data_IF_627070674707
#
_entry.id   IF_627070674707
#
_cell.length_a   1.000
_cell.length_b   1.000
_cell.length_c   1.000
_cell.angle_alpha   90.00
_cell.angle_beta   90.00
_cell.angle_gamma   90.00
#
_symmetry.space_group_name_H-M   'P 1'
#
loop_
_entity.id
_entity.type
_entity.pdbx_description
1 polymer ?
#
# COMPACT_ATOMS: atom_id res chain seq x y z
N UNK A 1 17.95 20.01 -43.96
CA UNK A 1 17.65 18.30 -43.21
C UNK A 1 17.50 18.24 -41.90
N UNK A 2 16.87 18.16 -41.43
CA UNK A 2 16.13 18.04 -39.88
C UNK A 2 16.90 17.12 -39.49
N UNK A 3 17.30 17.22 -37.84
CA UNK A 3 18.02 16.38 -36.76
C UNK A 3 17.07 14.85 -36.66
N UNK A 4 17.45 13.90 -36.21
CA UNK A 4 17.59 12.44 -35.89
C UNK A 4 16.57 12.94 -34.65
N UNK A 5 15.25 12.12 -34.76
CA UNK A 5 14.38 11.90 -33.36
C UNK A 5 14.97 11.15 -32.34
N UNK A 6 15.10 12.25 -31.16
CA UNK A 6 15.83 11.44 -30.04
C UNK A 6 14.09 10.41 -29.91
N UNK A 7 14.32 9.52 -29.63
CA UNK A 7 13.33 8.61 -29.01
C UNK A 7 12.55 9.13 -27.47
N UNK A 8 11.95 9.79 -26.97
CA UNK A 8 11.33 10.23 -25.45
C UNK A 8 12.19 9.10 -24.76
N UNK A 9 12.38 9.26 -23.77
CA UNK A 9 12.48 8.10 -22.52
C UNK A 9 10.75 7.75 -22.05
N UNK A 10 11.07 6.80 -22.45
CA UNK A 10 9.37 6.24 -21.85
C UNK A 10 9.66 6.34 -20.53
N UNK A 11 8.35 7.12 -19.93
CA UNK A 11 8.41 6.95 -18.07
C UNK A 11 8.07 6.00 -17.89
N UNK A 12 9.10 5.00 -17.40
CA UNK A 12 9.28 3.80 -16.69
C UNK A 12 8.36 4.54 -15.48
N UNK A 13 6.77 4.22 -15.23
CA UNK A 13 5.94 4.95 -14.33
C UNK A 13 6.51 3.67 -12.99
N UNK A 14 7.74 4.43 -12.27
CA UNK A 14 8.13 3.91 -11.29
C UNK A 14 7.30 3.73 -10.32
N UNK A 15 6.48 2.53 -10.52
CA UNK A 15 5.50 2.04 -9.99
C UNK A 15 6.45 2.00 -8.41
N UNK A 16 5.87 2.72 -7.22
CA UNK A 16 6.69 2.76 -6.19
C UNK A 16 6.83 1.56 -5.71
N UNK A 17 8.15 1.61 -4.82
CA UNK A 17 8.58 0.02 -4.89
C UNK A 17 7.60 0.05 -3.13
N UNK A 18 6.94 -1.53 -3.25
CA UNK A 18 6.50 -2.21 -1.94
C UNK A 18 7.35 -1.80 -0.70
N UNK A 19 6.41 -1.22 0.13
CA UNK A 19 6.38 -0.94 1.18
C UNK A 19 6.63 -1.94 2.02
N UNK A 20 7.15 -2.13 3.70
CA UNK A 20 6.59 -3.36 4.59
C UNK A 20 6.57 -2.62 5.32
N UNK A 21 4.86 -2.31 6.32
CA UNK A 21 4.87 -1.90 7.38
C UNK A 21 4.47 -2.84 8.42
N UNK A 22 4.62 -2.40 9.58
CA UNK A 22 3.33 -3.07 10.63
C UNK A 22 3.25 -2.47 11.91
N UNK A 23 1.89 -2.85 12.01
CA UNK A 23 0.78 -2.23 12.65
C UNK A 23 -0.32 -2.79 13.04
N UNK A 24 -1.64 -2.13 13.55
CA UNK A 24 -2.91 -3.39 14.09
C UNK A 24 -3.55 -3.30 12.98
N UNK A 25 -4.03 -4.24 12.62
CA UNK A 25 -5.26 -3.90 11.55
C UNK A 25 -6.75 -4.09 12.32
N UNK A 26 -7.53 -3.01 11.77
CA UNK A 26 -8.48 -2.56 12.29
C UNK A 26 -9.97 -2.74 10.92
N UNK A 27 -10.80 -3.26 11.49
CA UNK A 27 -12.38 -3.38 10.43
C UNK A 27 -13.02 -1.78 10.92
N UNK A 28 -12.98 -1.49 9.89
CA UNK A 28 -14.06 -0.09 9.73
C UNK A 28 -15.18 -0.36 8.79
N UNK A 29 -16.79 0.25 8.94
CA UNK A 29 -17.66 0.51 7.82
C UNK A 29 -17.32 0.71 6.55
N UNK A 30 -15.71 0.93 6.23
CA UNK A 30 -15.49 1.31 5.01
C UNK A 30 -14.21 0.32 4.48
N UNK A 31 -14.06 -0.22 5.01
CA UNK A 31 -13.29 -1.55 4.68
C UNK A 31 -11.86 -1.82 5.55
N UNK A 32 -10.49 -1.81 5.77
CA UNK A 32 -9.81 -2.34 6.56
C UNK A 32 -8.71 -1.18 6.70
N UNK A 33 -8.23 -1.09 7.99
CA UNK A 33 -7.24 0.49 8.10
C UNK A 33 -6.13 -0.22 8.62
N UNK A 34 -4.64 0.15 8.89
CA UNK A 34 -3.55 -0.16 9.27
C UNK A 34 -3.22 0.83 10.10
N UNK A 35 -2.75 0.70 11.48
CA UNK A 35 -2.57 1.89 13.05
C UNK A 35 -1.39 1.26 13.42
N UNK A 36 -0.54 2.45 12.36
CA UNK A 36 1.13 2.18 13.19
C UNK A 36 1.25 2.44 14.59
N UNK A 37 2.47 2.60 14.95
CA UNK A 37 2.63 2.48 16.16
C UNK A 37 3.00 4.24 16.14
N UNK A 38 3.46 4.92 15.84
CA UNK A 38 3.34 6.26 15.51
C UNK A 38 1.97 7.19 15.47
N UNK A 39 0.96 6.21 15.28
CA UNK A 39 -0.87 6.59 15.32
C UNK A 39 -1.01 7.22 14.01
N UNK A 40 0.19 7.16 12.73
CA UNK A 40 -0.77 7.23 11.78
C UNK A 40 -1.29 6.34 11.15
N UNK A 41 -2.47 6.19 10.26
CA UNK A 41 -3.95 5.51 9.85
C UNK A 41 -3.27 5.49 8.29
N UNK A 42 -3.19 4.25 7.68
CA UNK A 42 -3.27 3.95 6.78
C UNK A 42 -4.81 2.95 6.14
N UNK A 43 -5.43 3.22 4.88
CA UNK A 43 -6.52 2.70 4.71
C UNK A 43 -5.78 1.94 3.37
N UNK A 44 -6.51 0.39 3.71
CA UNK A 44 -6.38 -0.65 3.08
C UNK A 44 -7.09 -0.40 2.07
N UNK A 45 -6.61 -0.37 0.74
CA UNK A 45 -7.03 -1.02 -0.66
C UNK A 45 -6.61 -2.72 -1.07
N UNK A 46 -8.08 -2.90 -1.62
CA UNK A 46 -7.80 -4.72 -2.18
C UNK A 46 -7.78 -5.69 -0.89
N UNK A 47 -7.63 -5.14 0.27
CA UNK A 47 -7.88 -6.20 1.54
C UNK A 47 -9.45 -6.13 1.56
N UNK A 48 -9.83 -7.68 0.70
CA UNK A 48 -11.04 -8.19 0.85
C UNK A 48 -11.35 -8.72 2.02
N UNK A 49 -11.31 -9.39 2.53
CA UNK A 49 -11.47 -10.71 3.87
C UNK A 49 -9.86 -11.44 4.59
N UNK A 50 -9.71 -10.12 6.04
CA UNK A 50 -9.25 -10.65 7.07
C UNK A 50 -9.13 -11.01 8.54
N UNK A 51 -10.20 -11.78 8.05
CA UNK A 51 -10.98 -12.00 9.46
C UNK A 51 -10.31 -12.33 10.37
N UNK A 52 -9.55 -13.32 10.37
CA UNK A 52 -8.77 -13.87 11.41
C UNK A 52 -7.64 -13.11 11.92
N UNK A 53 -7.27 -12.20 11.41
CA UNK A 53 -6.39 -11.49 11.48
C UNK A 53 -6.65 -9.94 12.12
N UNK A 54 -7.89 -9.19 12.26
CA UNK A 54 -8.56 -8.32 13.01
C UNK A 54 -8.18 -8.46 14.20
N UNK A 55 -8.03 -7.00 14.38
CA UNK A 55 -7.45 -6.44 16.21
C UNK A 55 -6.06 -7.08 16.21
N UNK A 56 -5.02 -7.86 15.47
CA UNK A 56 -4.32 -8.06 15.70
C UNK A 56 -2.98 -7.25 14.89
N UNK A 57 -1.54 -7.46 15.74
CA UNK A 57 -0.80 -7.39 14.96
C UNK A 57 -0.42 -7.62 13.89
N UNK A 58 -0.37 -7.37 12.67
CA UNK A 58 -0.05 -7.25 10.99
C UNK A 58 1.15 -6.42 10.35
N UNK A 59 1.80 -7.44 9.47
CA UNK A 59 2.82 -7.17 8.49
C UNK A 59 1.71 -6.55 6.91
N UNK A 60 1.93 -5.58 6.34
CA UNK A 60 0.87 -5.29 5.63
C UNK A 60 2.48 -4.98 4.31
N UNK A 61 2.56 -5.29 3.33
CA UNK A 61 3.02 -5.23 1.92
C UNK A 61 2.56 -4.56 1.30
N UNK A 62 2.29 -3.60 0.83
CA UNK A 62 1.97 -2.97 0.06
C UNK A 62 2.56 -1.52 -1.06
N UNK A 63 2.11 -0.86 -1.81
CA UNK A 63 2.30 0.05 -2.25
C UNK A 63 1.67 2.01 -2.14
N UNK A 64 2.27 2.75 -1.89
CA UNK A 64 1.48 3.90 -1.41
C UNK A 64 1.05 4.47 -2.76
N UNK A 65 -0.53 4.19 -2.81
CA UNK A 65 -1.11 4.95 -3.38
C UNK A 65 -1.65 6.51 -3.78
N UNK A 66 -1.37 7.00 -2.08
CA UNK A 66 -1.30 8.31 -1.44
C UNK A 66 -1.53 8.55 -0.36
N UNK A 67 -1.03 9.71 0.44
CA UNK A 67 -0.60 10.00 1.71
C UNK A 67 -1.22 9.18 3.04
N UNK A 68 -2.77 9.10 2.60
CA UNK A 68 -3.14 7.81 3.34
C UNK A 68 -3.93 6.37 2.73
N UNK A 69 -3.45 6.17 2.09
CA UNK A 69 -3.49 4.90 1.21
C UNK A 69 -3.00 3.91 0.72
N UNK A 70 -2.78 2.65 0.91
CA UNK A 70 -1.82 1.72 0.53
C UNK A 70 -2.95 0.57 -0.26
N UNK A 71 -2.54 0.19 -1.52
CA UNK A 71 -2.60 -0.30 -2.25
C UNK A 71 -2.35 -1.95 -1.63
N UNK A 72 -2.85 -2.63 -0.73
CA UNK A 72 -2.10 -4.01 -0.43
C UNK A 72 -1.66 -5.25 -1.47
N UNK A 73 -0.50 -5.38 -1.66
CA UNK A 73 0.08 -6.87 -2.10
C UNK A 73 -0.03 -7.61 -1.65
N UNK A 74 -0.06 -7.76 -0.13
CA UNK A 74 -0.14 -8.60 1.02
C UNK A 74 -0.06 -8.57 2.35
N UNK A 75 -0.69 -8.83 3.03
CA UNK A 75 -0.76 -9.51 4.54
C UNK A 75 -0.80 -10.64 5.18
N UNK A 76 -0.14 -10.66 6.54
CA UNK A 76 -0.16 -11.56 7.04
C UNK A 76 0.51 -11.59 8.85
N UNK A 77 0.20 -12.23 9.59
CA UNK A 77 0.49 -12.00 10.78
C UNK A 77 1.89 -11.32 11.42
N UNK A 78 2.37 -10.70 11.85
CA UNK A 78 3.66 -10.50 12.54
C UNK A 78 4.86 -11.08 12.96
#
# INVERSE_FOLDING_TARGET
MGRPDRPAPRAVTMAAAPLRLRGQLRRSERGFLLEMEDGHVWRLNGAQDFPPLVDATVIVEARKASSSLLDVLWLGPA
#
